data_IF_429006324454
#
_entry.id   IF_429006324454
#
_cell.length_a   1.000
_cell.length_b   1.000
_cell.length_c   1.000
_cell.angle_alpha   90.00
_cell.angle_beta   90.00
_cell.angle_gamma   90.00
#
_symmetry.space_group_name_H-M   'P 1'
#
loop_
_entity.id
_entity.type
_entity.pdbx_description
1 polymer ?
#
# COMPACT_ATOMS: atom_id res chain seq x y z
N UNK A 1 -7.33 6.15 4.45
CA UNK A 1 -6.41 5.62 3.67
C UNK A 1 -4.70 5.56 4.38
N UNK A 2 -4.15 4.43 4.66
CA UNK A 2 -2.72 4.11 5.70
C UNK A 2 -1.76 4.89 4.71
N UNK A 3 -1.80 4.96 3.30
CA UNK A 3 -0.61 5.78 2.89
C UNK A 3 -0.93 6.84 2.53
N UNK A 4 -2.07 7.45 2.08
CA UNK A 4 -3.10 8.68 1.26
C UNK A 4 -2.36 9.73 1.86
N UNK A 5 -1.96 10.02 3.04
CA UNK A 5 -1.64 10.65 3.92
C UNK A 5 0.21 11.14 3.74
N UNK A 6 0.51 9.75 3.36
CA UNK A 6 2.10 10.18 3.09
C UNK A 6 2.52 11.42 1.82
N UNK A 7 3.09 12.58 2.10
CA UNK A 7 3.63 13.28 1.51
C UNK A 7 4.66 13.30 0.65
N UNK A 8 4.78 14.41 -0.47
CA UNK A 8 5.77 13.99 -1.24
C UNK A 8 7.60 13.87 -0.38
N UNK A 9 8.17 13.25 -0.83
CA UNK A 9 9.88 12.94 -0.96
C UNK A 9 10.18 13.55 -1.29
N UNK A 10 11.10 14.74 -0.81
CA UNK A 10 11.88 15.77 -1.96
C UNK A 10 13.56 15.76 -1.79
N UNK A 11 13.67 16.23 -3.11
CA UNK A 11 15.34 15.09 -2.94
C UNK A 11 16.18 15.82 -2.29
N UNK A 12 17.39 15.33 -2.50
CA UNK A 12 18.63 16.00 -1.57
C UNK A 12 18.97 17.57 -1.89
N UNK A 13 18.87 17.58 -3.36
CA UNK A 13 19.22 19.10 -3.79
C UNK A 13 17.90 19.62 -3.01
N UNK A 14 16.63 20.06 -3.29
CA UNK A 14 15.44 20.54 -2.55
C UNK A 14 16.13 20.66 -1.49
N UNK A 15 16.30 19.83 -0.62
CA UNK A 15 16.46 19.95 1.09
C UNK A 15 17.52 20.72 1.34
N UNK A 16 18.64 20.72 0.47
CA UNK A 16 19.69 21.28 0.96
C UNK A 16 19.48 22.76 0.39
N UNK A 17 18.95 23.18 -0.95
CA UNK A 17 18.80 24.50 -1.32
C UNK A 17 17.83 25.42 -0.42
N UNK A 18 16.72 24.71 0.04
CA UNK A 18 15.20 24.95 1.41
C UNK A 18 16.23 25.42 2.70
N UNK A 19 17.23 24.70 2.65
CA UNK A 19 17.64 24.85 4.31
C UNK A 19 19.03 26.20 4.08
N UNK A 20 19.68 25.89 3.35
CA UNK A 20 20.96 26.80 2.78
C UNK A 20 20.51 28.23 2.47
N UNK A 21 19.43 28.37 1.98
CA UNK A 21 18.56 29.59 1.47
C UNK A 21 18.02 30.41 2.66
N UNK A 22 17.16 29.44 3.67
CA UNK A 22 16.57 29.93 4.94
C UNK A 22 17.76 30.39 5.77
N UNK A 23 18.88 29.81 6.17
CA UNK A 23 19.86 30.06 6.87
C UNK A 23 20.22 31.36 6.46
N UNK A 24 20.74 31.65 5.72
CA UNK A 24 21.75 32.56 4.78
C UNK A 24 20.57 33.79 5.39
N UNK A 25 19.29 33.90 5.06
CA UNK A 25 18.52 34.83 5.45
C UNK A 25 18.34 35.25 6.49
N UNK A 26 18.64 34.26 7.75
CA UNK A 26 18.71 34.44 9.00
C UNK A 26 19.78 35.33 9.24
N UNK A 27 21.12 34.45 8.75
CA UNK A 27 22.22 35.37 8.93
C UNK A 27 22.13 36.85 8.59
N UNK A 28 21.70 37.27 7.69
CA UNK A 28 22.04 38.82 6.86
C UNK A 28 21.27 39.14 7.74
N UNK A 29 19.97 39.35 8.26
CA UNK A 29 19.47 40.18 9.66
C UNK A 29 19.97 40.43 10.77
N UNK A 30 21.64 40.05 11.05
CA UNK A 30 22.44 40.59 12.21
C UNK A 30 23.00 41.56 11.47
N UNK A 31 23.55 42.43 12.55
CA UNK A 31 24.13 43.47 12.38
C UNK A 31 25.86 42.60 13.20
N UNK A 32 26.70 42.65 12.32
CA UNK A 32 27.94 42.46 12.81
C UNK A 32 29.20 43.51 12.88
N UNK A 33 28.91 43.66 14.44
CA UNK A 33 30.20 44.89 15.05
C UNK A 33 30.84 44.36 15.53
N UNK A 34 31.27 43.30 16.13
CA UNK A 34 33.03 42.58 16.68
C UNK A 34 32.96 41.33 16.44
N UNK A 35 33.77 40.58 16.81
CA UNK A 35 34.30 39.17 16.61
C UNK A 35 33.12 38.62 16.92
N UNK A 36 32.15 38.70 18.63
CA UNK A 36 31.78 37.95 19.14
C UNK A 36 30.26 37.74 18.22
N UNK A 37 30.11 39.12 17.84
CA UNK A 37 29.15 39.00 16.55
C UNK A 37 28.83 38.07 15.81
N UNK A 38 30.21 38.19 15.07
CA UNK A 38 30.64 37.45 13.73
C UNK A 38 30.30 35.69 14.30
N UNK A 39 31.07 35.14 15.46
CA UNK A 39 30.90 34.06 15.55
C UNK A 39 29.31 34.01 15.85
N UNK A 40 28.68 34.43 16.67
CA UNK A 40 27.22 34.04 16.53
C UNK A 40 26.42 33.85 15.57
N UNK A 41 27.04 35.00 14.63
CA UNK A 41 26.14 34.83 13.56
C UNK A 41 26.37 33.52 12.29
N UNK A 42 27.90 32.81 12.55
CA UNK A 42 28.34 32.15 11.95
C UNK A 42 27.34 30.66 12.52
N UNK A 43 27.55 30.20 13.77
CA UNK A 43 27.03 29.10 14.46
C UNK A 43 25.68 29.40 14.77
N UNK A 44 24.91 30.58 14.34
CA UNK A 44 23.46 30.49 13.98
C UNK A 44 23.09 30.13 12.76
N UNK A 45 23.69 30.69 11.67
CA UNK A 45 23.67 30.35 9.70
C UNK A 45 24.42 28.34 10.39
N UNK A 46 24.54 27.55 10.78
CA UNK A 46 24.99 26.66 10.62
C UNK A 46 23.99 25.42 11.24
N UNK A 47 23.67 26.01 12.52
CA UNK A 47 22.14 25.31 13.69
C UNK A 47 21.13 25.65 12.71
N UNK A 48 20.95 26.77 12.39
CA UNK A 48 19.78 27.00 11.43
C UNK A 48 19.66 26.15 10.06
N UNK A 49 20.57 25.75 9.50
CA UNK A 49 20.49 24.89 8.29
C UNK A 49 20.45 23.61 8.66
N UNK A 50 21.19 23.27 9.81
CA UNK A 50 21.19 21.44 10.45
C UNK A 50 20.00 21.30 10.92
N UNK A 51 19.31 22.47 11.55
CA UNK A 51 17.69 21.80 12.61
C UNK A 51 17.08 21.63 11.47
N UNK A 52 16.61 22.92 10.50
CA UNK A 52 16.24 22.52 9.16
C UNK A 52 16.20 21.42 8.45
N UNK A 53 17.43 20.75 8.48
CA UNK A 53 18.04 19.42 8.07
C UNK A 53 17.31 18.27 8.25
N UNK A 54 17.48 18.29 9.53
CA UNK A 54 17.39 17.03 10.40
C UNK A 54 16.08 17.19 11.01
N UNK A 55 15.05 18.23 11.22
CA UNK A 55 13.66 18.12 11.10
C UNK A 55 13.00 17.33 9.98
N UNK A 56 13.49 18.11 8.78
CA UNK A 56 12.94 17.49 7.25
C UNK A 56 12.89 16.44 7.13
N UNK A 57 14.29 15.69 7.40
CA UNK A 57 14.65 14.38 7.41
C UNK A 57 13.68 13.50 8.14
N UNK A 58 13.39 13.61 9.63
CA UNK A 58 12.90 12.50 10.91
C UNK A 58 11.64 12.88 10.43
N UNK A 59 10.81 13.98 9.83
CA UNK A 59 9.84 14.19 9.48
C UNK A 59 9.25 13.12 8.76
N UNK A 60 9.71 13.22 7.80
CA UNK A 60 10.05 12.37 6.29
C UNK A 60 9.63 10.67 6.87
N UNK A 61 10.43 10.18 7.76
CA UNK A 61 10.63 8.68 8.43
C UNK A 61 9.03 9.10 9.04
N UNK A 62 8.74 9.84 10.36
CA UNK A 62 7.84 9.82 10.60
C UNK A 62 6.14 10.09 9.94
N UNK A 63 6.49 10.59 8.82
CA UNK A 63 5.03 10.47 8.29
C UNK A 63 4.52 9.21 7.41
N UNK A 64 5.85 8.09 7.30
CA UNK A 64 5.01 6.94 6.71
C UNK A 64 5.05 6.14 7.94
N UNK A 65 3.66 5.25 7.73
CA UNK A 65 3.16 4.05 8.32
C UNK A 65 4.46 3.20 8.91
N UNK A 66 3.95 2.94 10.31
CA UNK A 66 4.72 1.38 10.39
C UNK A 66 4.53 0.53 10.13
N UNK A 67 5.44 -0.60 9.36
CA UNK A 67 4.86 -2.12 9.08
C UNK A 67 4.43 -2.66 9.69
N UNK A 68 5.64 -2.46 11.37
CA UNK A 68 4.89 -3.22 12.38
C UNK A 68 3.77 -3.74 12.94
N UNK A 69 3.01 -2.83 12.17
CA UNK A 69 1.87 -2.36 12.83
C UNK A 69 0.59 -2.17 11.82
N UNK A 70 0.82 -2.48 10.91
CA UNK A 70 0.18 -2.35 9.40
C UNK A 70 -0.76 -4.09 9.33
N UNK A 71 -1.88 -3.92 9.16
CA UNK A 71 -3.17 -5.51 8.96
C UNK A 71 -2.46 -6.16 8.02
N UNK A 72 -2.12 -7.55 8.32
CA UNK A 72 -1.72 -8.21 7.41
C UNK A 72 -1.72 -7.99 5.86
N UNK A 73 -3.32 -8.26 5.53
CA UNK A 73 -3.57 -7.54 3.83
C UNK A 73 -2.57 -6.19 3.44
N UNK A 74 -2.21 -5.32 4.15
CA UNK A 74 -2.19 -4.34 3.55
C UNK A 74 -0.24 -4.55 3.55
N UNK A 75 -0.05 -4.78 4.81
CA UNK A 75 1.77 -5.32 5.02
C UNK A 75 2.20 -6.00 3.73
N UNK A 76 1.34 -7.53 3.21
CA UNK A 76 2.16 -8.38 2.49
C UNK A 76 2.05 -7.65 1.16
N UNK A 77 0.68 -6.99 0.02
CA UNK A 77 0.57 -6.24 -0.53
C UNK A 77 1.73 -5.01 -0.34
N UNK A 78 2.00 -4.24 0.52
CA UNK A 78 3.27 -3.40 0.65
C UNK A 78 4.21 -4.06 -0.01
N UNK A 79 4.74 -5.25 0.51
CA UNK A 79 6.15 -5.90 0.51
C UNK A 79 6.05 -6.48 -1.21
N UNK A 80 4.97 -6.92 -1.72
CA UNK A 80 4.78 -7.17 -3.01
C UNK A 80 5.28 -6.10 -4.02
N UNK A 81 4.67 -4.63 -3.25
CA UNK A 81 5.04 -3.37 -4.40
C UNK A 81 6.93 -2.68 -4.17
N UNK A 82 7.20 -2.98 -2.77
CA UNK A 82 8.00 -2.43 -2.66
C UNK A 82 9.12 -3.01 -1.88
N UNK A 83 8.57 -3.91 -1.01
CA UNK A 83 9.74 -4.29 -0.47
C UNK A 83 9.79 -3.80 0.92
N UNK A 84 9.11 -4.70 2.19
CA UNK A 84 8.95 -3.93 3.51
C UNK A 84 10.59 -3.52 3.82
N UNK A 85 11.38 -5.08 3.84
CA UNK A 85 12.92 -4.77 4.36
C UNK A 85 13.79 -3.72 3.60
N UNK A 86 13.62 -3.56 2.52
CA UNK A 86 14.33 -2.56 1.32
C UNK A 86 13.17 -1.13 2.13
N UNK A 87 12.47 -0.99 1.78
CA UNK A 87 11.88 -0.22 2.49
C UNK A 87 12.34 0.36 3.78
N UNK A 88 12.40 -0.19 5.12
CA UNK A 88 12.45 0.04 6.23
C UNK A 88 14.22 0.17 6.26
N UNK A 89 15.32 -0.38 5.40
CA UNK A 89 16.91 0.14 5.35
C UNK A 89 16.64 1.64 4.66
N UNK A 90 16.08 2.07 3.58
CA UNK A 90 15.84 3.22 3.51
C UNK A 90 15.07 4.48 4.50
N UNK A 91 14.80 4.01 5.28
CA UNK A 91 14.06 4.70 6.09
C UNK A 91 14.30 4.89 7.42
N UNK A 92 15.49 3.68 8.04
CA UNK A 92 16.57 4.13 8.47
C UNK A 92 18.06 4.73 8.42
N UNK A 93 17.92 4.87 6.96
CA UNK A 93 19.02 5.56 6.49
C UNK A 93 18.61 7.22 6.32
N UNK A 94 17.67 7.44 5.88
CA UNK A 94 16.94 8.79 6.31
C UNK A 94 17.11 9.54 7.56
N UNK A 95 16.67 8.39 8.43
CA UNK A 95 16.65 8.71 9.62
C UNK A 95 18.26 9.19 10.09
N UNK A 96 18.89 7.98 10.37
CA UNK A 96 20.24 8.10 10.38
C UNK A 96 20.94 9.51 9.89
N UNK A 97 20.47 9.93 8.36
CA UNK A 97 21.15 11.19 8.14
C UNK A 97 21.12 12.40 8.77
N UNK A 98 19.35 12.35 9.02
CA UNK A 98 18.90 13.55 10.31
C UNK A 98 19.47 13.23 11.32
N UNK A 99 20.11 12.69 12.45
CA UNK A 99 20.74 12.16 13.38
C UNK A 99 22.16 12.64 13.55
N UNK A 100 22.63 12.59 12.22
CA UNK A 100 24.48 12.54 12.09
C UNK A 100 24.25 14.11 11.68
N UNK A 101 23.57 14.60 11.16
CA UNK A 101 23.40 16.20 11.10
C UNK A 101 23.74 17.15 11.93
N UNK A 102 22.38 16.72 12.89
CA UNK A 102 22.38 17.34 14.51
C UNK A 102 23.60 17.17 15.11
N UNK A 103 24.52 16.31 15.37
CA UNK A 103 25.74 15.20 15.69
C UNK A 103 26.85 15.98 14.92
N UNK A 104 26.92 16.82 14.01
CA UNK A 104 27.99 17.35 13.12
C UNK A 104 27.71 18.89 13.47
N UNK A 105 26.44 19.38 13.65
CA UNK A 105 26.29 20.78 14.06
C UNK A 105 27.20 21.13 15.09
N UNK A 106 26.65 20.17 16.12
CA UNK A 106 27.05 20.47 17.54
C UNK A 106 28.91 20.32 17.32
N UNK A 107 29.23 19.55 16.43
CA UNK A 107 30.60 19.30 16.81
C UNK A 107 31.60 20.40 16.04
N UNK A 108 30.86 21.00 15.22
CA UNK A 108 31.50 22.35 14.25
C UNK A 108 31.54 23.49 15.01
N UNK A 109 30.06 23.59 15.81
CA UNK A 109 29.67 25.05 16.69
C UNK A 109 30.92 25.08 17.65
N UNK A 110 31.47 23.57 18.57
CA UNK A 110 32.62 23.46 19.12
C UNK A 110 34.09 24.23 18.63
N UNK A 111 33.80 23.56 17.46
CA UNK A 111 35.30 24.06 17.02
C UNK A 111 35.63 25.66 16.59
N UNK A 112 34.23 26.24 16.11
CA UNK A 112 33.86 27.66 15.81
C UNK A 112 34.54 28.28 16.75
N UNK A 113 34.32 28.28 17.89
CA UNK A 113 34.83 28.96 19.48
C UNK A 113 36.27 29.33 19.38
N UNK A 114 36.81 27.88 19.36
CA UNK A 114 38.75 28.29 19.15
C UNK A 114 38.97 28.46 17.85
N UNK A 115 37.97 28.82 16.71
CA UNK A 115 38.85 28.88 15.44
C UNK A 115 39.08 30.41 14.91
N UNK A 116 40.42 30.93 14.50
CA UNK A 116 40.47 31.97 13.80
C UNK A 116 39.67 32.52 13.19
N UNK A 117 39.26 31.74 12.25
CA UNK A 117 37.80 32.75 11.61
C UNK A 117 36.74 31.27 11.36
N UNK A 118 35.38 31.44 12.06
CA UNK A 118 34.27 30.67 12.12
C UNK A 118 34.22 30.55 10.60
N UNK A 119 33.98 31.04 9.94
CA UNK A 119 33.13 31.41 8.03
C UNK A 119 33.85 30.08 7.86
N UNK A 120 35.34 29.77 7.87
CA UNK A 120 36.05 28.63 7.30
C UNK A 120 35.74 27.35 7.85
N UNK A 121 35.22 27.35 9.20
CA UNK A 121 35.23 26.08 10.05
C UNK A 121 33.67 25.77 9.84
N UNK A 122 32.66 26.80 9.14
CA UNK A 122 31.23 26.61 9.07
C UNK A 122 30.93 26.14 7.65
N UNK A 123 32.00 26.72 6.50
CA UNK A 123 31.73 26.74 5.21
C UNK A 123 32.57 24.43 5.04
N UNK A 124 33.56 24.36 5.82
CA UNK A 124 33.78 23.06 6.23
C UNK A 124 32.40 22.04 6.59
N UNK A 125 31.57 22.67 7.36
CA UNK A 125 30.89 21.79 7.87
C UNK A 125 29.57 21.55 7.30
N UNK A 126 29.19 22.70 6.26
CA UNK A 126 28.00 22.20 5.44
C UNK A 126 28.83 21.61 4.44
N UNK A 127 29.80 21.69 3.40
CA UNK A 127 30.49 20.43 2.79
C UNK A 127 30.32 19.09 3.22
N UNK A 128 30.41 18.99 4.87
CA UNK A 128 29.86 17.55 5.27
C UNK A 128 28.81 17.15 5.17
N UNK A 129 27.83 18.30 5.80
CA UNK A 129 26.33 17.88 5.88
C UNK A 129 25.59 17.55 4.09
N UNK A 130 26.29 18.39 3.53
CA UNK A 130 26.07 18.56 2.24
C UNK A 130 26.58 16.97 1.59
N UNK A 131 27.30 16.61 1.35
CA UNK A 131 27.57 15.12 1.37
C UNK A 131 26.95 13.96 2.30
N UNK A 132 26.52 14.11 3.32
CA UNK A 132 25.35 13.22 4.26
C UNK A 132 24.28 13.03 3.46
N UNK A 133 23.50 14.36 3.04
CA UNK A 133 21.95 14.80 2.58
C UNK A 133 22.34 14.02 0.96
N UNK A 134 23.79 14.08 0.46
CA UNK A 134 24.03 13.93 -0.94
C UNK A 134 23.85 12.28 -0.85
N UNK A 135 24.79 11.40 -0.35
CA UNK A 135 24.91 10.12 -0.09
C UNK A 135 23.38 9.39 0.34
N UNK A 136 22.11 10.13 1.06
CA UNK A 136 20.55 9.49 1.02
C UNK A 136 20.05 9.87 -0.26
N UNK A 137 20.43 10.42 -0.99
CA UNK A 137 19.51 10.90 -2.58
C UNK A 137 18.81 9.87 -2.69
N UNK A 138 19.51 8.76 -3.29
CA UNK A 138 19.27 7.42 -3.55
C UNK A 138 17.65 6.98 -3.12
N UNK A 139 18.39 7.06 -1.50
CA UNK A 139 16.79 6.62 -0.64
C UNK A 139 15.61 7.85 -0.26
N UNK A 140 16.15 8.68 -0.68
CA UNK A 140 15.03 9.87 -0.71
C UNK A 140 14.21 9.64 -2.19
N UNK A 141 14.86 9.01 -3.22
CA UNK A 141 14.02 8.94 -4.29
C UNK A 141 13.26 7.61 -4.38
N UNK A 142 13.67 6.34 -3.81
CA UNK A 142 12.85 5.67 -3.28
C UNK A 142 11.75 5.63 -2.70
N UNK A 143 12.02 6.39 -1.39
CA UNK A 143 10.98 6.65 -0.35
C UNK A 143 9.98 7.30 -1.51
N UNK A 144 10.35 8.22 -2.33
CA UNK A 144 8.99 8.54 -3.15
C UNK A 144 8.42 7.86 -4.15
N UNK A 145 8.87 7.09 -4.96
CA UNK A 145 8.56 6.09 -5.69
C UNK A 145 7.76 5.00 -5.18
N UNK A 146 7.93 4.44 -4.00
CA UNK A 146 7.21 3.71 -2.98
C UNK A 146 6.14 4.60 -2.50
N UNK A 147 6.23 5.68 -2.15
CA UNK A 147 4.90 6.47 -2.05
C UNK A 147 3.86 6.72 -3.10
N UNK A 148 4.17 6.43 -4.36
CA UNK A 148 3.41 7.14 -5.39
C UNK A 148 2.71 5.68 -5.53
N UNK A 149 3.54 4.50 -5.54
CA UNK A 149 3.13 3.14 -5.62
C UNK A 149 2.09 2.70 -4.69
N UNK A 150 2.47 2.88 -3.09
CA UNK A 150 1.78 2.49 -2.21
C UNK A 150 0.26 3.38 -2.14
N UNK A 151 0.42 4.35 -2.55
CA UNK A 151 -0.91 5.36 -2.20
C UNK A 151 -1.99 5.11 -3.06
N UNK A 152 -1.76 4.02 -4.30
CA UNK A 152 -2.76 3.92 -4.98
C UNK A 152 -3.46 2.11 -4.44
N UNK A 153 -2.80 1.39 -3.55
CA UNK A 153 -3.24 0.50 -2.71
C UNK A 153 -4.95 0.68 -2.59
N UNK A 154 -5.86 -0.58 -2.69
CA UNK A 154 -7.09 -0.49 -2.49
C UNK A 154 -7.69 -0.16 -1.27
N UNK A 155 -8.81 0.98 -0.96
CA UNK A 155 -8.94 0.52 0.58
C UNK A 155 -10.40 -0.45 0.78
N UNK A 156 -9.44 -1.48 1.80
CA UNK A 156 -10.85 -2.49 1.67
C UNK A 156 -11.43 -1.71 3.20
N UNK A 157 -12.59 -1.50 3.31
CA UNK A 157 -13.50 -0.88 4.27
C UNK A 157 -13.43 -2.22 5.51
N UNK A 158 -14.33 -1.85 6.84
CA UNK A 158 -13.99 -2.85 7.83
C UNK A 158 -15.27 -3.73 8.40
N UNK A 159 -15.76 -4.21 7.13
CA UNK A 159 -16.97 -5.13 7.30
C UNK A 159 -16.48 -6.39 6.41
N UNK A 160 -17.11 -7.55 6.74
CA UNK A 160 -17.16 -8.74 6.10
C UNK A 160 -17.02 -8.49 4.67
N UNK A 161 -15.62 -9.49 3.84
CA UNK A 161 -15.48 -9.35 2.60
C UNK A 161 -15.84 -10.55 2.08
N UNK A 162 -16.75 -10.86 0.25
CA UNK A 162 -17.19 -11.87 0.26
C UNK A 162 -15.47 -11.83 -1.08
N UNK A 163 -15.27 -12.49 -1.51
CA UNK A 163 -14.02 -13.06 -2.28
C UNK A 163 -14.44 -13.57 -3.55
N UNK A 164 -14.70 -13.17 -4.58
CA UNK A 164 -15.63 -14.03 -5.73
C UNK A 164 -14.48 -14.27 -6.90
N UNK A 165 -14.59 -15.89 -7.06
CA UNK A 165 -13.53 -16.42 -7.77
C UNK A 165 -13.95 -17.14 -8.74
N UNK A 166 -12.86 -17.41 -9.72
CA UNK A 166 -13.92 -18.11 -11.18
C UNK A 166 -12.94 -17.87 -12.88
N UNK A 167 -12.86 -18.94 -13.22
CA UNK A 167 -12.72 -18.73 -14.83
C UNK A 167 -12.93 -16.78 -15.29
N UNK A 168 -12.44 -16.82 -16.31
CA UNK A 168 -12.98 -15.33 -16.74
C UNK A 168 -14.58 -15.56 -17.36
N UNK A 169 -15.31 -14.95 -17.76
CA UNK A 169 -16.43 -14.42 -18.51
C UNK A 169 -17.42 -15.32 -18.04
N UNK A 170 -17.35 -16.26 -16.43
CA UNK A 170 -18.03 -16.79 -16.14
C UNK A 170 -19.34 -16.28 -14.98
N UNK A 171 -19.27 -14.67 -14.91
CA UNK A 171 -20.66 -13.83 -14.60
C UNK A 171 -19.48 -13.16 -13.34
N UNK A 172 -18.43 -13.03 -12.57
CA UNK A 172 -18.47 -12.69 -11.68
C UNK A 172 -18.38 -11.31 -11.51
N UNK A 173 -17.83 -10.37 -12.50
CA UNK A 173 -18.69 -9.05 -12.41
C UNK A 173 -19.99 -8.83 -12.29
N UNK A 174 -20.58 -9.19 -13.37
CA UNK A 174 -21.92 -8.88 -13.20
C UNK A 174 -22.81 -9.78 -11.81
N UNK A 175 -22.62 -10.68 -11.19
CA UNK A 175 -22.32 -10.93 -9.46
C UNK A 175 -22.25 -9.65 -8.46
N UNK A 176 -21.21 -9.10 -8.46
CA UNK A 176 -20.56 -7.72 -7.95
C UNK A 176 -21.59 -6.86 -8.35
N UNK A 177 -21.39 -6.55 -9.63
CA UNK A 177 -22.47 -5.62 -9.78
C UNK A 177 -23.89 -5.66 -9.45
N UNK A 178 -24.96 -6.91 -9.68
CA UNK A 178 -25.77 -7.05 -9.00
C UNK A 178 -26.21 -7.10 -7.65
N UNK A 179 -25.53 -7.48 -6.70
CA UNK A 179 -25.82 -7.83 -5.12
C UNK A 179 -24.80 -5.90 -4.60
N UNK A 180 -23.94 -5.50 -5.34
CA UNK A 180 -23.92 -4.23 -4.87
C UNK A 180 -24.47 -3.09 -4.73
N UNK A 181 -24.94 -2.16 -3.83
CA UNK A 181 -26.08 -1.23 -3.83
C UNK A 181 -25.78 0.12 -4.56
N UNK A 182 -24.20 0.28 -5.02
CA UNK A 182 -24.12 1.19 -6.18
C UNK A 182 -23.02 0.56 -7.29
N UNK A 183 -22.79 1.20 -8.03
CA UNK A 183 -21.68 1.20 -9.42
C UNK A 183 -20.52 0.74 -8.47
N UNK A 184 -19.86 -0.88 -8.40
CA UNK A 184 -18.39 -1.34 -8.23
C UNK A 184 -17.24 -0.17 -8.26
N UNK A 185 -16.26 -0.02 -7.31
CA UNK A 185 -15.41 0.35 -6.82
C UNK A 185 -14.45 0.06 -8.22
N UNK A 186 -13.23 1.50 -8.90
CA UNK A 186 -12.29 -0.06 -9.29
C UNK A 186 -11.08 0.24 -8.65
N UNK A 187 -10.53 -0.34 -7.76
CA UNK A 187 -9.62 -0.09 -6.38
C UNK A 187 -8.16 -0.99 -7.42
N UNK A 188 -6.92 -0.21 -7.77
CA UNK A 188 -5.56 -0.92 -8.07
C UNK A 188 -4.63 -1.95 -7.26
N UNK A 189 -4.64 -2.78 -7.70
CA UNK A 189 -3.99 -4.39 -7.14
C UNK A 189 -2.97 -4.65 -7.86
N UNK A 190 -1.69 -4.97 -7.51
CA UNK A 190 -0.85 -6.04 -8.01
C UNK A 190 -1.33 -6.57 -9.32
N UNK A 191 -0.85 -6.89 -10.28
CA UNK A 191 -1.12 -7.96 -10.86
C UNK A 191 -2.08 -7.91 -12.08
N UNK A 192 -3.12 -7.09 -11.36
CA UNK A 192 -4.10 -6.94 -12.61
C UNK A 192 -4.34 -5.73 -13.19
N UNK A 193 -4.85 -5.85 -14.87
CA UNK A 193 -4.96 -5.16 -15.83
C UNK A 193 -6.29 -3.96 -15.41
N UNK A 194 -6.97 -4.20 -14.97
CA UNK A 194 -8.16 -3.43 -14.52
C UNK A 194 -8.22 -2.95 -13.04
N UNK A 195 -7.55 -3.28 -12.37
CA UNK A 195 -7.67 -3.50 -10.65
C UNK A 195 -8.91 -4.31 -10.33
N UNK A 196 -9.32 -4.51 -8.94
CA UNK A 196 -10.58 -5.01 -7.96
C UNK A 196 -11.60 -4.22 -8.28
N UNK A 197 -13.05 -4.65 -8.70
CA UNK A 197 -14.06 -4.25 -8.76
C UNK A 197 -14.41 -4.14 -7.10
N UNK A 198 -14.66 -3.30 -6.38
CA UNK A 198 -15.33 -3.16 -5.05
C UNK A 198 -16.98 -3.25 -4.52
N UNK A 199 -17.70 -3.57 -5.07
CA UNK A 199 -19.19 -3.62 -4.05
C UNK A 199 -19.36 -3.70 -2.95
N UNK A 200 -20.56 -2.80 -2.39
CA UNK A 200 -20.54 -2.74 -1.56
C UNK A 200 -22.28 -2.95 -0.74
N UNK A 201 -22.63 -3.52 0.11
CA UNK A 201 -23.72 -3.37 0.40
C UNK A 201 -24.31 -3.90 1.68
N UNK A 202 -25.26 -3.47 2.30
CA UNK A 202 -25.95 -3.29 3.62
C UNK A 202 -26.82 -4.80 3.62
N UNK A 203 -27.02 -5.45 4.86
CA UNK A 203 -27.62 -6.50 5.45
C UNK A 203 -27.99 -6.83 6.61
N UNK A 204 -29.04 -6.32 7.44
CA UNK A 204 -29.27 -6.42 8.86
C UNK A 204 -28.19 -5.63 9.46
N UNK A 205 -28.19 -4.28 9.20
CA UNK A 205 -27.19 -3.08 9.66
C UNK A 205 -25.89 -3.67 9.69
N UNK A 206 -25.31 -4.45 8.78
CA UNK A 206 -24.19 -4.77 8.74
C UNK A 206 -23.58 -4.43 7.05
N UNK A 207 -22.67 -3.65 6.89
CA UNK A 207 -21.85 -3.52 5.80
C UNK A 207 -20.97 -4.56 5.11
N UNK A 208 -21.72 -5.03 4.54
CA UNK A 208 -20.55 -6.09 3.39
C UNK A 208 -19.67 -5.73 2.49
N UNK A 209 -19.09 -6.23 1.78
CA UNK A 209 -17.81 -6.28 0.90
C UNK A 209 -17.99 -7.20 -0.03
N UNK A 210 -18.24 -7.16 -1.51
CA UNK A 210 -18.06 -8.28 -2.25
C UNK A 210 -16.80 -7.74 -3.43
N UNK A 211 -15.58 -8.17 -3.38
CA UNK A 211 -14.66 -8.25 -4.32
C UNK A 211 -14.51 -9.20 -5.51
N UNK A 212 -14.83 -8.52 -6.70
CA UNK A 212 -13.71 -8.78 -8.03
C UNK A 212 -12.76 -9.06 -8.37
N UNK A 213 -12.18 -10.29 -8.29
CA UNK A 213 -10.78 -10.50 -8.22
C UNK A 213 -10.06 -11.04 -10.06
N UNK A 214 -10.48 -10.25 -10.82
CA UNK A 214 -10.00 -10.34 -12.32
C UNK A 214 -8.36 -10.31 -12.38
N UNK A 215 -7.68 -11.47 -13.20
CA UNK A 215 -6.10 -12.13 -13.36
C UNK A 215 -5.57 -12.32 -11.70
N UNK A 216 -6.67 -12.46 -10.76
CA UNK A 216 -5.84 -13.28 -9.47
C UNK A 216 -6.62 -14.60 -9.09
N UNK A 217 -7.49 -14.76 -9.39
CA UNK A 217 -8.05 -16.22 -8.80
C UNK A 217 -9.29 -16.30 -10.04
N UNK A 218 -8.33 -16.44 -11.55
CA UNK A 218 -9.20 -16.82 -12.89
C UNK A 218 -8.16 -17.61 -13.79
N UNK A 219 -7.50 -18.41 -13.21
CA UNK A 219 -6.39 -18.94 -13.92
C UNK A 219 -5.45 -20.00 -13.00
N UNK A 220 -5.14 -21.12 -13.09
CA UNK A 220 -4.07 -22.04 -12.16
C UNK A 220 -3.20 -21.28 -11.37
N UNK A 221 -3.35 -21.33 -10.20
CA UNK A 221 -2.27 -20.73 -9.15
C UNK A 221 -1.13 -21.57 -9.64
N UNK A 222 -0.80 -22.75 -10.05
CA UNK A 222 0.63 -23.29 -10.54
C UNK A 222 1.15 -22.56 -11.68
N UNK A 223 0.60 -21.97 -12.34
CA UNK A 223 0.96 -20.76 -13.41
C UNK A 223 1.72 -19.63 -12.82
N UNK A 224 1.22 -19.27 -11.87
CA UNK A 224 1.63 -18.15 -11.02
C UNK A 224 3.13 -17.79 -10.88
N UNK A 225 3.99 -16.69 -11.01
CA UNK A 225 5.14 -16.29 -9.93
C UNK A 225 4.60 -16.45 -8.55
N UNK A 226 5.98 -16.40 -7.64
CA UNK A 226 5.78 -16.12 -6.08
C UNK A 226 5.12 -14.99 -5.86
N UNK A 227 5.48 -13.77 -6.32
CA UNK A 227 5.10 -12.79 -6.41
C UNK A 227 3.65 -12.65 -6.29
N UNK A 228 3.33 -13.05 -7.70
CA UNK A 228 1.77 -13.19 -8.00
C UNK A 228 0.70 -13.52 -6.95
N UNK A 229 1.60 -15.31 -6.00
CA UNK A 229 0.87 -16.16 -5.14
C UNK A 229 1.13 -14.91 -4.20
N UNK A 230 1.95 -14.85 -3.35
CA UNK A 230 1.72 -13.32 -2.34
C UNK A 230 0.86 -12.31 -2.53
N UNK A 231 0.76 -12.07 -3.78
CA UNK A 231 -0.29 -11.24 -3.96
C UNK A 231 -1.82 -11.65 -3.78
N UNK A 232 -1.96 -13.26 -4.36
CA UNK A 232 -3.32 -13.54 -4.04
C UNK A 232 -3.77 -14.00 -2.51
N UNK A 233 -3.11 -14.72 -2.17
CA UNK A 233 -2.42 -14.92 -0.27
C UNK A 233 -2.99 -13.77 0.28
N UNK A 234 -2.68 -12.87 0.38
CA UNK A 234 -2.62 -11.14 0.59
C UNK A 234 -4.62 -11.23 0.79
N UNK A 235 -5.59 -11.97 0.01
CA UNK A 235 -6.89 -11.95 -0.16
C UNK A 235 -7.59 -12.59 1.13
N UNK A 236 -6.33 -13.25 1.46
CA UNK A 236 -6.97 -14.43 2.81
C UNK A 236 -7.57 -13.40 4.36
N UNK A 237 -6.41 -12.28 4.04
CA UNK A 237 -6.79 -11.56 5.53
C UNK A 237 -7.82 -10.69 5.25
N UNK A 238 -8.22 -10.08 4.28
CA UNK A 238 -9.75 -9.56 4.26
C UNK A 238 -10.81 -10.33 3.52
N UNK A 239 -10.42 -11.63 3.13
CA UNK A 239 -11.80 -12.59 2.57
C UNK A 239 -12.32 -13.49 3.45
N UNK A 240 -13.37 -13.30 4.06
CA UNK A 240 -14.02 -14.28 5.10
C UNK A 240 -14.82 -15.66 4.24
N UNK A 241 -15.37 -15.54 2.76
CA UNK A 241 -15.89 -16.76 2.36
C UNK A 241 -15.49 -16.20 1.11
N UNK A 242 -14.94 -17.07 0.51
CA UNK A 242 -15.00 -17.12 -1.28
C UNK A 242 -16.33 -17.97 -1.93
N UNK A 243 -16.74 -17.19 -2.80
CA UNK A 243 -17.75 -17.49 -3.89
C UNK A 243 -16.95 -17.99 -4.93
N UNK A 244 -16.93 -19.04 -5.25
CA UNK A 244 -16.41 -19.80 -6.51
C UNK A 244 -17.53 -19.79 -7.87
N UNK A 245 -17.14 -19.33 -8.51
CA UNK A 245 -18.36 -19.38 -10.04
C UNK A 245 -18.05 -19.99 -10.91
N UNK A 246 -18.35 -21.39 -11.58
CA UNK A 246 -18.72 -22.31 -12.87
C UNK A 246 -19.62 -22.29 -13.49
N UNK A 247 -19.35 -22.13 -14.94
CA UNK A 247 -20.39 -22.28 -16.41
C UNK A 247 -20.31 -23.44 -16.35
N UNK A 248 -21.07 -24.36 -16.33
CA UNK A 248 -21.62 -25.93 -16.92
C UNK A 248 -21.82 -25.45 -17.94
N UNK A 249 -22.02 -24.45 -18.87
CA UNK A 249 -22.42 -24.42 -20.22
C UNK A 249 -21.19 -24.58 -20.76
N UNK A 250 -20.04 -24.18 -20.50
CA UNK A 250 -18.21 -23.43 -21.18
C UNK A 250 -18.81 -22.45 -22.23
N UNK A 251 -19.66 -21.63 -22.48
CA UNK A 251 -19.77 -20.51 -22.72
C UNK A 251 -19.14 -19.63 -22.38
N UNK A 252 -18.20 -20.04 -21.21
CA UNK A 252 -17.15 -18.86 -21.08
C UNK A 252 -15.97 -18.76 -22.13
N UNK A 253 -15.57 -19.90 -22.77
CA UNK A 253 -14.34 -20.40 -23.76
C UNK A 253 -13.47 -21.30 -22.54
N UNK A 254 -14.06 -21.67 -21.42
CA UNK A 254 -13.13 -23.24 -20.53
C UNK A 254 -13.94 -23.98 -20.30
N UNK A 255 -13.50 -25.39 -20.11
CA UNK A 255 -14.04 -26.62 -19.81
C UNK A 255 -14.52 -26.77 -18.61
N UNK A 256 -15.34 -27.47 -18.32
CA UNK A 256 -15.66 -27.69 -16.49
C UNK A 256 -14.43 -28.02 -15.83
N UNK A 257 -13.85 -29.12 -16.59
CA UNK A 257 -12.87 -29.68 -15.89
C UNK A 257 -11.50 -28.91 -15.67
N UNK A 258 -11.01 -27.87 -16.81
CA UNK A 258 -10.15 -26.74 -16.10
C UNK A 258 -10.56 -25.49 -14.85
N UNK A 259 -12.21 -25.78 -14.88
CA UNK A 259 -12.55 -24.63 -14.02
C UNK A 259 -12.75 -25.54 -12.51
N UNK A 260 -12.92 -26.94 -12.66
CA UNK A 260 -13.25 -27.59 -11.36
C UNK A 260 -10.87 -27.70 -10.55
N UNK A 261 -10.02 -27.89 -11.61
CA UNK A 261 -8.53 -27.79 -11.41
C UNK A 261 -8.67 -26.52 -10.66
N UNK A 262 -9.37 -25.45 -11.54
CA UNK A 262 -8.40 -24.17 -10.59
C UNK A 262 -9.13 -23.99 -9.42
N UNK A 263 -10.43 -24.74 -9.09
CA UNK A 263 -11.29 -24.65 -7.79
C UNK A 263 -10.26 -25.58 -6.93
N UNK A 264 -9.72 -26.66 -7.12
CA UNK A 264 -8.94 -27.60 -6.45
C UNK A 264 -7.42 -26.35 -5.89
N UNK A 265 -6.77 -25.90 -6.48
CA UNK A 265 -5.88 -25.27 -6.60
C UNK A 265 -6.37 -24.23 -5.65
N UNK A 266 -7.27 -23.10 -5.58
CA UNK A 266 -8.25 -22.32 -4.70
C UNK A 266 -8.43 -22.92 -3.55
N UNK A 267 -8.64 -24.03 -3.35
CA UNK A 267 -9.48 -24.63 -1.85
C UNK A 267 -7.81 -25.17 -1.31
N UNK A 268 -6.91 -25.48 -1.89
CA UNK A 268 -5.13 -25.26 -1.41
C UNK A 268 -4.46 -24.16 -0.52
N UNK A 269 -5.21 -23.51 -1.67
CA UNK A 269 -4.33 -22.19 -0.42
C UNK A 269 -5.22 -21.51 -0.01
N UNK A 270 -6.61 -21.16 -0.20
CA UNK A 270 -7.60 -21.05 1.29
C UNK A 270 -8.20 -21.60 2.10
N UNK A 271 -7.92 -21.03 2.84
CA UNK A 271 -8.52 -21.91 4.76
C UNK A 271 -9.94 -21.41 4.81
N UNK A 272 -10.52 -20.90 4.41
CA UNK A 272 -12.18 -19.88 4.41
C UNK A 272 -12.83 -20.55 3.66
N UNK A 273 -14.19 -20.23 4.18
CA UNK A 273 -15.58 -21.39 3.65
C UNK A 273 -15.37 -20.90 2.57
N UNK A 274 -15.76 -21.92 1.39
CA UNK A 274 -15.91 -21.47 -0.15
C UNK A 274 -17.30 -22.22 -0.37
N UNK A 275 -18.29 -21.43 -1.47
CA UNK A 275 -19.68 -21.96 -1.73
C UNK A 275 -19.64 -21.92 -3.58
N UNK A 276 -18.96 -22.90 -3.99
CA UNK A 276 -19.35 -23.26 -5.39
C UNK A 276 -20.84 -22.78 -6.11
N UNK A 277 -21.10 -22.12 -6.73
CA UNK A 277 -22.07 -21.72 -7.43
C UNK A 277 -22.32 -21.97 -9.23
N UNK A 278 -22.96 -22.80 -9.72
CA UNK A 278 -23.27 -22.69 -10.82
C UNK A 278 -24.04 -21.59 -11.83
N UNK A 279 -23.07 -20.38 -12.58
CA UNK A 279 -23.82 -19.85 -13.35
C UNK A 279 -24.92 -20.58 -14.79
N UNK A 280 -25.44 -19.32 -15.07
CA UNK A 280 -25.77 -19.43 -16.44
C UNK A 280 -26.62 -20.22 -16.70
N UNK A 281 -27.51 -20.47 -15.60
CA UNK A 281 -29.07 -21.67 -15.06
C UNK A 281 -29.92 -21.49 -16.56
N UNK A 282 -29.90 -20.08 -17.35
CA UNK A 282 -30.72 -20.04 -18.18
C UNK A 282 -30.31 -20.77 -19.12
N UNK A 283 -29.19 -21.37 -19.44
CA UNK A 283 -28.49 -21.63 -20.52
C UNK A 283 -28.43 -23.58 -20.37
N UNK A 284 -27.90 -23.70 -19.33
CA UNK A 284 -27.45 -25.17 -18.90
C UNK A 284 -27.85 -25.28 -17.32
N UNK A 285 -27.93 -26.80 -17.29
CA UNK A 285 -28.55 -27.58 -16.03
C UNK A 285 -27.37 -27.60 -14.99
N UNK A 286 -28.04 -27.43 -13.99
CA UNK A 286 -26.50 -27.40 -13.05
C UNK A 286 -25.51 -28.84 -12.89
N UNK A 287 -24.78 -28.26 -12.92
CA UNK A 287 -23.51 -29.78 -12.75
C UNK A 287 -23.59 -30.06 -11.33
N UNK A 288 -23.36 -31.68 -11.53
CA UNK A 288 -23.43 -32.58 -9.88
C UNK A 288 -22.73 -31.58 -8.67
N UNK A 289 -21.48 -31.07 -9.54
CA UNK A 289 -20.43 -30.44 -8.48
C UNK A 289 -20.55 -28.79 -7.69
N UNK A 290 -21.31 -28.64 -8.14
CA UNK A 290 -21.83 -27.49 -7.26
C UNK A 290 -22.93 -26.98 -6.33
N UNK A 291 -22.53 -26.40 -5.46
CA UNK A 291 -24.00 -26.56 -4.12
C UNK A 291 -25.40 -25.67 -4.25
N UNK A 292 -24.98 -24.80 -5.52
CA UNK A 292 -26.22 -23.85 -5.49
C UNK A 292 -26.09 -23.57 -7.22
N UNK A 293 -27.26 -23.39 -7.31
CA UNK A 293 -27.22 -22.26 -9.30
C UNK A 293 -28.13 -21.28 -9.27
N UNK A 294 -27.23 -20.36 -10.04
CA UNK A 294 -28.04 -19.20 -10.67
C UNK A 294 -27.74 -18.41 -11.69
N UNK A 295 -28.50 -17.67 -12.27
CA UNK A 295 -28.59 -16.42 -13.29
C UNK A 295 -28.27 -15.42 -13.13
N UNK A 296 -26.97 -14.43 -13.62
CA UNK A 296 -26.47 -13.19 -13.13
C UNK A 296 -27.06 -12.60 -14.40
N UNK A 297 -27.49 -13.35 -15.67
CA UNK A 297 -28.24 -12.14 -16.55
C UNK A 297 -29.75 -12.38 -16.29
N UNK A 298 -30.69 -13.40 -15.63
CA UNK A 298 -32.02 -13.26 -15.39
C UNK A 298 -32.27 -12.58 -13.85
N UNK A 299 -30.86 -12.51 -12.90
CA UNK A 299 -31.22 -12.40 -11.93
C UNK A 299 -31.71 -13.89 -10.45
N UNK A 300 -32.38 -14.97 -11.46
CA UNK A 300 -32.57 -16.15 -10.67
C UNK A 300 -31.63 -16.61 -9.93
N UNK A 301 -31.60 -16.85 -8.57
CA UNK A 301 -30.70 -17.41 -7.78
C UNK A 301 -29.67 -16.63 -7.13
N UNK A 302 -29.32 -15.43 -7.20
CA UNK A 302 -28.32 -14.78 -6.81
C UNK A 302 -28.68 -14.23 -5.52
N UNK A 303 -29.98 -13.60 -5.31
CA UNK A 303 -30.12 -13.63 -3.53
C UNK A 303 -29.87 -14.22 -2.59
N UNK A 304 -30.30 -16.16 -3.29
CA UNK A 304 -30.53 -17.20 -2.63
C UNK A 304 -28.88 -17.68 -1.90
N UNK A 305 -27.68 -17.41 -3.57
CA UNK A 305 -26.21 -18.03 -3.39
C UNK A 305 -26.41 -16.23 -2.36
N UNK A 306 -26.10 -15.36 -2.08
CA UNK A 306 -25.60 -14.19 -1.44
C UNK A 306 -26.28 -14.27 0.14
N UNK A 307 -27.49 -14.81 0.46
CA UNK A 307 -27.70 -15.77 1.61
C UNK A 307 -26.84 -16.54 1.96
N UNK A 308 -26.61 -17.18 1.17
CA UNK A 308 -25.81 -18.85 1.97
C UNK A 308 -24.49 -18.21 2.10
N UNK A 309 -23.83 -17.44 1.29
CA UNK A 309 -22.64 -16.81 1.53
C UNK A 309 -22.14 -16.22 3.10
N UNK A 310 -23.22 -15.00 3.18
CA UNK A 310 -23.71 -14.82 4.10
C UNK A 310 -23.72 -15.75 5.62
N UNK A 311 -24.47 -16.48 5.52
CA UNK A 311 -24.58 -17.70 6.88
C UNK A 311 -23.26 -18.26 6.59
N UNK A 312 -22.60 -18.46 5.79
CA UNK A 312 -21.34 -18.68 6.02
C UNK A 312 -20.13 -18.28 6.43
N UNK A 313 -20.32 -16.73 6.60
CA UNK A 313 -19.29 -15.90 7.26
C UNK A 313 -19.24 -16.00 9.00
N UNK A 314 -18.23 -16.75 9.68
CA UNK A 314 -18.12 -16.77 10.74
C UNK A 314 -18.71 -15.93 11.98
N UNK A 315 -19.83 -16.05 12.53
CA UNK A 315 -19.86 -15.26 13.56
C UNK A 315 -19.36 -14.36 14.35
N UNK A 316 -17.94 -14.48 14.72
CA UNK A 316 -16.84 -13.78 14.84
C UNK A 316 -16.53 -12.35 14.37
N UNK A 317 -16.68 -12.57 13.23
CA UNK A 317 -16.19 -11.84 11.75
C UNK A 317 -17.33 -10.42 11.84
N UNK A 318 -18.67 -10.91 12.47
CA UNK A 318 -19.36 -9.61 12.56
C UNK A 318 -19.13 -8.28 13.67
N UNK A 319 -18.10 -8.65 14.79
CA UNK A 319 -17.57 -7.88 15.65
C UNK A 319 -16.67 -6.66 15.39
N UNK A 320 -17.28 -5.74 15.75
CA UNK A 320 -16.35 -4.21 15.63
C UNK A 320 -15.38 -4.19 16.91
#
# INVERSE_FOLDING_TARGET
>A
MIFEKVPTVPTSEELLDKSYRRAARAKHGKRIMDRASKLKAEESMLLTAANILSDNLVNIVRKFPSFDTMPPFYLELADVIVGVEEMKMNLASVQWAGTKINEMSRKYVGMMRSAEDAKVVRKAAFGRISSIVESIDGSLRFLNDARNKLRKLPEIGEGPAIVVAGYPNVGKSSFVALVSSAHPEIAAYPFTTKGLAVGHFEKNRIRYQVIDTPGLLDRPLEERNEIELQAISALRHVGKVILYIIDPSETCGYTLEEQMHLLEGIKKEFSIPMLVAANKKDISKPAGEADMSMSTLTGDGVDAVLGRLIEMIPPQDFTL
#
